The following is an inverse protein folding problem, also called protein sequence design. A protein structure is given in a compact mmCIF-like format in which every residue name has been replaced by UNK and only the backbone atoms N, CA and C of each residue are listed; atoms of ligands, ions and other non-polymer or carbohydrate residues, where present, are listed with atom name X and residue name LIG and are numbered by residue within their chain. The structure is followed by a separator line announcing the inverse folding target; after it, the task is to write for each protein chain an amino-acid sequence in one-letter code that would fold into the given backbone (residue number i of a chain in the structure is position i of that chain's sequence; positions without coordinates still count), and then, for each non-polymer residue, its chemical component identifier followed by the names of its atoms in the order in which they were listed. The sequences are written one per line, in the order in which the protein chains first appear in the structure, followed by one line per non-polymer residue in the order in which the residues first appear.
data_IF_099034019404
#
_entry.id   IF_099034019404
#
_cell.length_a   1.000
_cell.length_b   1.000
_cell.length_c   1.000
_cell.angle_alpha   90.00
_cell.angle_beta   90.00
_cell.angle_gamma   90.00
#
_symmetry.space_group_name_H-M   'P 1'
#
loop_
_entity.id
_entity.type
_entity.pdbx_description
1 polymer ?
#
# COMPACT_ATOMS: atom_id res chain seq x y z
N UNK A 1 -12.84 6.12 -41.32
CA UNK A 1 -12.61 6.68 -42.45
C UNK A 1 -11.68 7.63 -41.59
N UNK A 2 -12.47 8.78 -41.00
CA UNK A 2 -11.38 9.91 -40.53
C UNK A 2 -10.11 9.48 -39.89
N UNK A 3 -10.00 8.72 -39.11
CA UNK A 3 -8.88 7.89 -38.23
C UNK A 3 -7.62 7.65 -39.44
N UNK A 4 -7.85 7.22 -40.37
CA UNK A 4 -6.69 6.96 -41.44
C UNK A 4 -6.49 8.31 -42.51
N UNK A 5 -7.25 8.96 -42.63
CA UNK A 5 -6.86 10.13 -43.41
C UNK A 5 -6.15 11.33 -42.69
N UNK A 6 -6.41 11.74 -41.01
CA UNK A 6 -5.42 12.48 -40.65
C UNK A 6 -5.98 11.70 -39.30
N UNK A 7 -4.65 11.03 -38.80
CA UNK A 7 -4.51 10.24 -37.72
C UNK A 7 -3.79 11.41 -36.41
N UNK A 8 -2.80 12.21 -36.58
CA UNK A 8 -2.34 13.61 -35.85
C UNK A 8 -3.29 14.28 -35.74
N UNK A 9 -3.85 14.96 -36.27
CA UNK A 9 -4.88 16.05 -36.02
C UNK A 9 -6.26 15.29 -35.14
N UNK A 10 -6.55 13.78 -35.21
CA UNK A 10 -7.62 13.36 -33.83
C UNK A 10 -6.37 13.20 -32.76
N UNK A 11 -5.66 12.62 -33.13
CA UNK A 11 -4.69 12.75 -31.35
C UNK A 11 -4.92 13.84 -30.39
N UNK A 12 -4.44 15.10 -31.60
CA UNK A 12 -4.35 16.78 -31.39
C UNK A 12 -5.58 17.04 -30.50
N UNK A 13 -7.05 16.75 -31.10
CA UNK A 13 -8.11 17.16 -30.47
C UNK A 13 -8.34 16.42 -29.45
N UNK A 14 -7.99 14.64 -29.47
CA UNK A 14 -8.17 13.84 -28.23
C UNK A 14 -7.70 14.69 -27.23
N UNK A 15 -6.37 14.74 -27.13
CA UNK A 15 -5.28 15.38 -26.51
C UNK A 15 -5.82 16.82 -25.92
N UNK A 16 -6.48 17.55 -26.78
CA UNK A 16 -7.01 18.96 -26.41
C UNK A 16 -8.18 18.85 -25.20
N UNK A 17 -9.16 17.46 -25.83
CA UNK A 17 -10.69 17.30 -25.00
C UNK A 17 -9.85 16.71 -23.58
N UNK A 18 -9.07 16.09 -23.32
CA UNK A 18 -8.54 15.73 -22.21
C UNK A 18 -8.06 17.03 -20.59
N UNK A 19 -8.29 18.24 -21.46
CA UNK A 19 -7.71 19.42 -21.19
C UNK A 19 -9.22 19.81 -20.27
N UNK A 20 -9.21 19.97 -18.69
CA UNK A 20 -10.19 20.51 -18.18
C UNK A 20 -10.04 22.15 -18.19
N UNK A 21 -11.51 22.58 -18.77
CA UNK A 21 -11.46 23.96 -18.57
C UNK A 21 -11.62 24.85 -17.46
N UNK A 22 -11.30 24.09 -16.35
CA UNK A 22 -11.36 24.98 -15.15
C UNK A 22 -10.85 24.14 -13.95
N UNK A 23 -10.19 25.35 -13.22
CA UNK A 23 -8.95 24.41 -11.53
C UNK A 23 -10.60 23.99 -10.55
N UNK A 24 -11.61 24.52 -10.73
CA UNK A 24 -12.13 23.88 -9.23
C UNK A 24 -12.32 22.65 -9.25
N UNK A 25 -11.90 21.81 -9.36
CA UNK A 25 -12.11 20.21 -9.22
C UNK A 25 -10.32 20.25 -8.30
N UNK A 26 -9.37 20.72 -9.06
CA UNK A 26 -8.50 20.61 -8.41
C UNK A 26 -8.27 21.32 -6.95
N UNK A 27 -8.91 22.49 -6.86
CA UNK A 27 -9.25 23.42 -5.77
C UNK A 27 -10.04 22.57 -4.97
N UNK A 28 -10.83 21.59 -5.15
CA UNK A 28 -11.54 20.98 -4.35
C UNK A 28 -10.85 19.77 -3.55
N UNK A 29 -10.13 19.01 -4.19
CA UNK A 29 -8.81 18.25 -4.38
C UNK A 29 -8.03 18.86 -3.08
N UNK A 30 -7.30 20.06 -3.10
CA UNK A 30 -6.75 20.70 -2.69
C UNK A 30 -7.42 21.26 -0.79
N UNK A 31 -8.95 21.46 -0.91
CA UNK A 31 -9.36 21.26 -0.07
C UNK A 31 -9.70 20.67 0.92
N UNK A 32 -10.14 19.14 0.60
CA UNK A 32 -9.66 18.08 1.01
C UNK A 32 -8.72 17.44 1.59
N UNK A 33 -7.47 17.50 0.70
CA UNK A 33 -6.04 17.65 1.48
C UNK A 33 -6.19 18.34 2.56
N UNK A 34 -6.19 19.49 2.31
CA UNK A 34 -6.20 20.85 3.67
C UNK A 34 -6.84 20.40 5.00
N UNK A 35 -8.01 19.39 4.86
CA UNK A 35 -8.76 19.06 5.70
C UNK A 35 -7.77 18.07 6.26
N UNK A 36 -7.75 17.09 5.54
CA UNK A 36 -6.98 15.36 6.09
C UNK A 36 -5.38 16.39 6.54
N UNK A 37 -4.61 17.29 6.59
CA UNK A 37 -3.39 17.92 6.80
C UNK A 37 -3.81 17.97 8.01
N UNK A 38 -4.48 19.21 8.08
CA UNK A 38 -4.57 20.24 9.10
C UNK A 38 -5.66 20.12 10.09
N UNK A 39 -6.90 19.30 9.91
CA UNK A 39 -7.43 19.13 11.13
C UNK A 39 -7.23 17.89 12.30
N UNK A 40 -6.65 16.66 11.92
CA UNK A 40 -6.14 16.36 12.68
C UNK A 40 -4.88 15.85 13.21
N UNK A 41 -3.81 16.91 13.40
CA UNK A 41 -2.50 17.22 13.60
C UNK A 41 -1.73 16.34 13.27
N UNK A 42 -2.10 16.20 11.66
CA UNK A 42 -1.54 14.88 11.04
C UNK A 42 0.01 15.21 11.06
N UNK A 43 1.18 14.64 11.33
CA UNK A 43 2.28 14.87 10.54
C UNK A 43 2.86 14.45 9.28
N UNK A 44 2.03 14.04 8.60
CA UNK A 44 1.64 13.43 6.90
C UNK A 44 2.75 14.19 6.60
N UNK A 45 3.81 13.22 5.83
CA UNK A 45 4.67 14.00 5.05
C UNK A 45 3.68 14.49 3.37
N UNK A 46 4.19 15.60 3.00
CA UNK A 46 3.84 15.30 1.43
C UNK A 46 3.68 14.73 0.61
N UNK A 47 4.63 13.93 0.19
CA UNK A 47 4.44 12.49 0.04
C UNK A 47 2.88 12.01 -0.05
N UNK A 48 3.13 11.32 1.29
CA UNK A 48 1.81 10.59 2.02
C UNK A 48 0.54 11.18 1.49
N UNK A 49 0.81 12.64 1.54
CA UNK A 49 -0.76 13.35 1.10
C UNK A 49 -0.69 13.45 -0.23
N UNK A 50 0.22 13.46 -1.13
CA UNK A 50 0.08 13.20 -3.36
C UNK A 50 -0.11 11.96 -2.88
N UNK A 51 0.19 10.50 -2.32
CA UNK A 51 -0.40 9.45 -2.63
C UNK A 51 -1.99 9.11 -2.10
N UNK A 52 -2.48 9.96 -1.25
CA UNK A 52 -3.66 9.91 -0.92
C UNK A 52 -4.57 10.61 -1.96
N UNK A 53 -4.20 11.81 -2.73
CA UNK A 53 -4.73 12.42 -3.59
C UNK A 53 -4.92 11.69 -4.83
N UNK A 54 -4.00 10.57 -4.60
CA UNK A 54 -3.41 9.92 -6.36
C UNK A 54 -4.54 8.77 -6.16
N UNK A 55 -4.84 8.49 -4.87
CA UNK A 55 -5.69 6.96 -4.06
C UNK A 55 -7.23 7.81 -4.45
N UNK A 56 -7.54 9.01 -3.87
CA UNK A 56 -8.55 9.04 -4.35
C UNK A 56 -9.32 9.41 -5.48
N UNK A 57 -7.98 9.95 -6.81
CA UNK A 57 -8.30 10.84 -8.03
C UNK A 57 -8.34 9.10 -8.97
N UNK A 58 -7.59 8.59 -8.77
CA UNK A 58 -7.13 6.95 -9.31
C UNK A 58 -8.50 5.92 -9.15
N UNK A 59 -8.49 5.77 -7.92
CA UNK A 59 -9.59 4.44 -6.99
C UNK A 59 -11.08 4.50 -7.48
N UNK A 60 -11.75 3.29 -7.88
CA UNK A 60 -13.16 3.51 -7.93
C UNK A 60 -13.85 4.35 -6.70
N UNK A 61 -15.05 4.93 -6.86
CA UNK A 61 -15.73 5.08 -5.74
C UNK A 61 -15.98 4.10 -4.55
N UNK A 62 -16.14 4.81 -3.75
CA UNK A 62 -16.34 3.94 -2.53
C UNK A 62 -17.42 2.48 -2.52
N UNK A 63 -18.69 3.20 -3.18
CA UNK A 63 -19.62 1.61 -3.75
C UNK A 63 -19.05 0.85 -4.50
N UNK A 64 -18.44 1.30 -5.22
CA UNK A 64 -17.99 0.15 -6.38
C UNK A 64 -16.69 -0.43 -6.03
N UNK A 65 -15.86 -0.21 -4.86
CA UNK A 65 -15.00 -0.73 -4.59
C UNK A 65 -15.16 -1.80 -3.70
N UNK A 66 -14.19 -3.01 -4.28
CA UNK A 66 -14.39 -4.35 -3.75
C UNK A 66 -13.36 -4.42 -2.95
N UNK A 67 -13.72 -4.57 -1.72
CA UNK A 67 -12.90 -4.82 -0.48
C UNK A 67 -12.31 -6.39 -0.47
N UNK A 68 -12.47 -7.39 -1.37
CA UNK A 68 -12.43 -8.57 -0.74
C UNK A 68 -11.05 -9.01 -1.27
N UNK A 69 -9.84 -8.41 -2.10
CA UNK A 69 -8.72 -8.73 -2.36
C UNK A 69 -7.92 -8.24 -1.07
N UNK A 70 -8.19 -6.96 -0.58
CA UNK A 70 -8.13 -6.10 0.37
C UNK A 70 -8.11 -7.29 1.32
N UNK A 71 -9.09 -7.74 1.55
CA UNK A 71 -9.72 -8.61 2.98
C UNK A 71 -8.43 -10.35 2.45
N UNK A 72 -8.75 -10.66 1.69
CA UNK A 72 -7.93 -11.98 1.43
C UNK A 72 -5.94 -11.84 1.57
N UNK A 73 -5.67 -10.66 1.27
CA UNK A 73 -4.22 -10.02 1.51
C UNK A 73 -4.30 -9.71 3.03
N UNK A 74 -5.14 -8.82 3.66
CA UNK A 74 -4.78 -9.24 5.05
C UNK A 74 -4.92 -10.45 5.74
N UNK A 75 -5.74 -11.30 5.41
CA UNK A 75 -5.86 -12.69 6.45
C UNK A 75 -4.83 -13.44 6.00
N UNK A 76 -3.82 -13.63 4.60
CA UNK A 76 -3.24 -14.22 4.32
C UNK A 76 -1.97 -13.78 4.73
N UNK A 77 -2.14 -12.28 5.12
CA UNK A 77 -0.71 -12.32 5.76
C UNK A 77 -0.56 -11.60 7.73
N UNK A 78 -1.97 -11.79 7.60
CA UNK A 78 -2.35 -11.83 9.20
C UNK A 78 -1.65 -13.26 10.14
N UNK A 79 -1.77 -14.66 9.50
CA UNK A 79 -0.93 -15.46 9.44
C UNK A 79 0.30 -15.44 9.51
N UNK A 80 0.78 -14.76 10.65
CA UNK A 80 1.95 -15.01 10.98
C UNK A 80 2.70 -13.87 11.59
N UNK A 81 2.83 -13.66 12.84
CA UNK A 81 3.90 -14.48 13.48
C UNK A 81 3.20 -14.68 15.02
N UNK A 82 2.64 -16.10 15.79
CA UNK A 82 2.54 -16.23 16.67
C UNK A 82 3.77 -15.49 17.70
N UNK A 83 4.19 -13.92 18.28
CA UNK A 83 4.93 -13.33 18.49
C UNK A 83 6.18 -14.54 18.68
N UNK A 84 6.68 -14.86 18.60
CA UNK A 84 7.89 -16.12 18.97
C UNK A 84 8.18 -15.89 20.27
N UNK A 85 8.32 -14.86 20.74
CA UNK A 85 9.06 -14.29 22.34
C UNK A 85 7.91 -13.81 23.01
N UNK A 86 6.56 -13.87 22.68
CA UNK A 86 5.42 -13.42 23.47
C UNK A 86 5.38 -14.25 24.29
N UNK A 87 5.88 -14.43 25.73
CA UNK A 87 5.88 -15.42 27.00
C UNK A 87 4.75 -14.58 27.75
N UNK A 88 3.46 -14.91 27.80
CA UNK A 88 2.37 -14.35 28.90
C UNK A 88 2.95 -14.70 30.24
N UNK A 89 3.29 -13.58 30.82
CA UNK A 89 3.90 -14.08 32.43
C UNK A 89 2.44 -14.51 33.08
N UNK A 90 2.42 -15.71 33.32
CA UNK A 90 1.08 -16.07 33.95
C UNK A 90 1.81 -15.13 35.38
N UNK A 91 0.45 -14.77 36.23
CA UNK A 91 0.40 -13.87 37.37
C UNK A 91 0.91 -14.29 38.80
N UNK A 92 1.80 -15.65 38.59
CA UNK A 92 1.98 -16.70 39.46
C UNK A 92 3.44 -17.28 39.08
N UNK A 93 4.25 -16.72 39.46
CA UNK A 93 5.54 -16.76 39.43
C UNK A 93 6.24 -18.39 39.34
N UNK A 94 6.11 -19.15 38.13
CA UNK A 94 7.28 -20.45 38.13
C UNK A 94 7.27 -20.18 36.48
N UNK A 95 8.81 -20.43 36.48
CA UNK A 95 9.66 -20.49 35.31
C UNK A 95 9.53 -22.06 34.97
N UNK A 96 9.21 -22.21 33.64
CA UNK A 96 8.89 -23.70 33.35
C UNK A 96 10.64 -23.79 32.18
N UNK A 97 11.50 -24.48 32.60
CA UNK A 97 12.72 -24.64 31.89
C UNK A 97 12.35 -25.36 30.95
N UNK A 98 12.73 -25.14 29.79
CA UNK A 98 12.12 -26.31 28.77
C UNK A 98 13.64 -26.15 27.74
N UNK A 99 14.43 -27.18 27.99
CA UNK A 99 15.35 -28.05 27.68
C UNK A 99 15.22 -28.78 26.20
N UNK A 100 15.46 -28.52 25.16
CA UNK A 100 15.43 -29.07 24.05
C UNK A 100 16.68 -29.43 23.33
N UNK A 101 17.63 -29.95 23.64
CA UNK A 101 19.04 -30.21 22.91
C UNK A 101 17.84 -31.44 21.59
N UNK A 102 18.66 -30.88 20.47
CA UNK A 102 19.06 -31.91 19.15
C UNK A 102 20.10 -31.56 18.62
N UNK A 103 20.91 -32.01 18.57
CA UNK A 103 22.16 -31.94 17.84
C UNK A 103 21.69 -32.92 16.67
N UNK A 104 22.30 -32.25 15.39
CA UNK A 104 22.83 -33.53 14.29
C UNK A 104 23.39 -32.59 13.71
N UNK A 105 24.48 -32.80 13.63
CA UNK A 105 25.70 -32.85 12.51
C UNK A 105 25.71 -33.76 11.53
N UNK A 106 25.87 -33.73 10.23
CA UNK A 106 26.77 -34.04 9.33
C UNK A 106 27.28 -33.01 8.37
N UNK A 107 28.65 -32.98 8.08
CA UNK A 107 29.46 -32.23 7.29
C UNK A 107 29.58 -32.39 5.52
N UNK A 108 29.37 -31.84 4.41
CA UNK A 108 30.54 -31.91 3.77
C UNK A 108 30.96 -30.52 2.84
N UNK A 109 31.91 -30.28 3.52
CA UNK A 109 33.09 -29.55 2.24
C UNK A 109 33.09 -29.28 1.17
N UNK A 110 33.32 -27.94 0.79
CA UNK A 110 34.42 -27.54 -0.03
C UNK A 110 34.71 -26.24 -0.69
N UNK A 111 35.44 -25.56 -0.49
CA UNK A 111 35.92 -24.29 -0.99
C UNK A 111 36.10 -23.79 -2.90
N UNK A 112 36.38 -22.73 -2.83
CA UNK A 112 36.96 -21.89 -3.88
C UNK A 112 36.22 -21.20 -5.01
N UNK A 113 36.72 -20.25 -5.57
CA UNK A 113 37.22 -19.26 -5.62
C UNK A 113 36.83 -18.08 -6.26
N UNK A 114 37.50 -16.81 -6.58
CA UNK A 114 37.33 -15.62 -7.41
C UNK A 114 36.14 -14.43 -7.30
#
# INVERSE_FOLDING_TARGET
MLRHECPDVLDLFDALLTIPTSTADCERGFSVMKQVKCDWRSTLKGETLADLLKTQLCSADIKDSDPRKAIEIWHGNSVRTHRPHFVRKRKDGTALDGVSESESENSSESSEDV
#
